data_IF_905672081208
#
_entry.id   IF_905672081208
#
_cell.length_a   1.000
_cell.length_b   1.000
_cell.length_c   1.000
_cell.angle_alpha   90.00
_cell.angle_beta   90.00
_cell.angle_gamma   90.00
#
_symmetry.space_group_name_H-M   'P 1'
#
loop_
_entity.id
_entity.type
_entity.pdbx_description
1 polymer ?
#
# COMPACT_ATOMS: atom_id res chain seq x y z
N UNK A 1 68.02 -40.55 96.54
CA UNK A 1 67.20 -41.16 94.96
C UNK A 1 65.34 -40.88 96.20
N UNK A 2 64.67 -40.38 95.52
CA UNK A 2 63.45 -39.85 95.99
C UNK A 2 62.60 -39.67 94.73
N UNK A 3 62.31 -41.05 94.34
CA UNK A 3 61.25 -41.27 93.03
C UNK A 3 59.76 -40.48 93.50
N UNK A 4 59.43 -39.27 93.18
CA UNK A 4 58.27 -39.14 94.05
C UNK A 4 57.18 -39.75 92.92
N UNK A 5 56.50 -40.37 92.90
CA UNK A 5 55.49 -40.60 91.93
C UNK A 5 53.91 -39.63 92.11
N UNK A 6 54.12 -38.94 91.48
CA UNK A 6 53.43 -37.37 91.68
C UNK A 6 51.99 -37.70 91.14
N UNK A 7 51.26 -38.92 92.44
CA UNK A 7 50.09 -38.54 91.33
C UNK A 7 49.20 -37.18 91.31
N UNK A 8 48.96 -37.02 90.03
CA UNK A 8 48.13 -35.67 89.83
C UNK A 8 46.87 -35.58 90.14
N UNK A 9 46.11 -34.59 91.50
CA UNK A 9 45.15 -34.98 92.05
C UNK A 9 43.91 -34.77 90.80
N UNK A 10 42.41 -35.98 91.34
CA UNK A 10 41.22 -35.71 90.04
C UNK A 10 41.29 -34.13 89.48
N UNK A 11 41.36 -33.37 90.54
CA UNK A 11 40.89 -32.11 90.06
C UNK A 11 41.59 -31.25 88.61
N UNK A 12 43.20 -31.65 88.97
CA UNK A 12 43.88 -31.03 87.75
C UNK A 12 44.08 -31.94 86.50
N UNK A 13 42.69 -33.64 86.44
CA UNK A 13 43.21 -34.23 85.15
C UNK A 13 41.76 -33.03 84.69
N UNK A 14 40.80 -33.08 85.46
CA UNK A 14 39.64 -32.17 84.65
C UNK A 14 39.29 -30.95 84.14
N UNK A 15 40.42 -29.81 84.44
CA UNK A 15 40.93 -28.95 84.14
C UNK A 15 41.80 -28.96 82.57
N UNK A 16 43.06 -30.15 82.78
CA UNK A 16 43.22 -30.15 81.62
C UNK A 16 42.12 -30.84 79.91
N UNK A 17 41.09 -31.50 80.64
CA UNK A 17 39.97 -32.04 79.79
C UNK A 17 39.46 -30.38 79.52
N UNK A 18 38.81 -29.77 80.11
CA UNK A 18 38.46 -28.66 79.78
C UNK A 18 39.16 -27.37 78.88
N UNK A 19 40.42 -27.35 79.32
CA UNK A 19 41.43 -26.75 78.43
C UNK A 19 41.34 -27.70 76.90
N UNK A 20 41.72 -28.61 76.91
CA UNK A 20 41.46 -29.12 75.53
C UNK A 20 39.96 -28.76 74.84
N UNK A 21 38.98 -29.56 75.80
CA UNK A 21 37.98 -28.56 75.24
C UNK A 21 37.70 -27.07 74.57
N UNK A 22 38.47 -26.48 75.22
CA UNK A 22 38.15 -25.29 74.79
C UNK A 22 38.99 -24.99 73.87
N UNK A 23 40.45 -25.40 73.69
CA UNK A 23 41.35 -25.71 72.23
C UNK A 23 40.27 -26.23 70.94
N UNK A 24 39.79 -27.13 71.16
CA UNK A 24 38.94 -27.76 70.10
C UNK A 24 37.69 -26.94 69.55
N UNK A 25 37.00 -25.86 70.40
CA UNK A 25 36.03 -25.82 70.45
C UNK A 25 36.53 -23.82 69.47
N UNK A 26 37.77 -24.19 69.88
CA UNK A 26 38.47 -22.78 68.87
C UNK A 26 38.85 -22.78 67.64
N UNK A 27 38.76 -24.20 67.44
CA UNK A 27 39.64 -24.47 66.14
C UNK A 27 37.96 -25.07 65.47
N UNK A 28 37.71 -25.62 65.92
CA UNK A 28 35.85 -25.91 65.22
C UNK A 28 35.93 -24.49 64.86
N UNK A 29 35.49 -23.18 65.73
CA UNK A 29 35.38 -21.90 65.48
C UNK A 29 36.10 -21.31 64.32
N UNK A 30 37.36 -21.38 64.22
CA UNK A 30 38.29 -21.14 63.11
C UNK A 30 37.91 -21.89 61.65
N UNK A 31 37.67 -23.06 61.77
CA UNK A 31 37.37 -24.13 60.82
C UNK A 31 35.93 -23.40 59.65
N UNK A 32 35.26 -23.44 61.02
CA UNK A 32 33.50 -22.68 60.13
C UNK A 32 33.62 -21.15 59.89
N UNK A 33 34.31 -19.78 60.57
CA UNK A 33 34.60 -19.07 59.47
C UNK A 33 35.43 -19.26 58.22
N UNK A 34 36.51 -19.78 57.77
CA UNK A 34 37.55 -20.40 56.91
C UNK A 34 35.94 -20.70 56.45
N UNK A 35 35.28 -21.64 56.48
CA UNK A 35 34.23 -22.47 55.21
C UNK A 35 33.61 -21.08 54.77
N UNK A 36 32.84 -20.17 56.15
CA UNK A 36 32.14 -19.04 55.45
C UNK A 36 32.56 -17.96 54.62
N UNK A 37 34.04 -17.97 54.54
CA UNK A 37 34.59 -16.87 53.93
C UNK A 37 34.59 -17.71 52.65
N UNK A 38 34.75 -18.51 52.14
CA UNK A 38 35.59 -19.44 50.82
C UNK A 38 33.50 -19.75 50.50
N UNK A 39 33.07 -19.68 51.35
CA UNK A 39 31.36 -19.85 50.59
C UNK A 39 31.04 -18.23 49.85
N UNK A 40 31.47 -17.40 50.39
CA UNK A 40 31.36 -15.96 50.41
C UNK A 40 32.09 -15.39 49.01
N UNK A 41 33.10 -15.92 48.72
CA UNK A 41 34.47 -15.55 48.21
C UNK A 41 33.80 -16.49 46.83
N UNK A 42 33.35 -17.45 46.78
CA UNK A 42 32.53 -18.31 45.78
C UNK A 42 31.58 -17.42 45.53
N UNK A 43 30.57 -17.32 46.38
CA UNK A 43 29.24 -16.68 45.97
C UNK A 43 29.24 -14.97 45.38
N UNK A 44 30.53 -14.94 45.59
CA UNK A 44 30.85 -13.25 44.59
C UNK A 44 31.96 -13.18 43.66
N UNK A 45 32.48 -14.51 43.52
CA UNK A 45 33.28 -14.43 42.35
C UNK A 45 33.02 -13.82 41.18
N UNK A 46 31.14 -14.26 41.01
CA UNK A 46 31.24 -13.47 39.26
C UNK A 46 31.22 -11.60 39.21
N UNK A 47 31.50 -11.21 40.80
CA UNK A 47 31.54 -9.46 40.57
C UNK A 47 32.71 -9.08 40.63
N UNK A 48 33.45 -9.63 41.60
CA UNK A 48 34.80 -9.82 42.53
C UNK A 48 36.11 -10.15 41.76
N UNK A 49 36.01 -11.36 41.16
CA UNK A 49 36.83 -12.01 40.56
C UNK A 49 37.50 -11.58 38.89
N UNK A 50 38.11 -11.15 38.51
CA UNK A 50 39.00 -10.75 37.08
C UNK A 50 38.56 -11.96 36.42
N UNK A 51 38.34 -13.31 36.38
CA UNK A 51 38.31 -13.66 34.83
C UNK A 51 36.77 -13.59 34.71
N UNK A 52 35.62 -13.88 35.85
CA UNK A 52 34.54 -13.54 35.20
C UNK A 52 34.13 -12.01 34.94
N UNK A 53 34.50 -11.03 35.30
CA UNK A 53 35.05 -9.51 35.02
C UNK A 53 35.21 -9.42 33.37
N UNK A 54 36.41 -10.30 33.55
CA UNK A 54 36.54 -10.02 32.12
C UNK A 54 35.82 -10.86 30.59
N UNK A 55 35.36 -12.20 31.36
CA UNK A 55 34.06 -12.48 30.75
C UNK A 55 32.96 -11.84 30.11
N UNK A 56 32.78 -10.81 31.29
CA UNK A 56 31.83 -10.21 31.13
C UNK A 56 32.43 -8.94 30.50
N UNK A 57 33.60 -8.53 30.43
CA UNK A 57 33.94 -7.28 29.62
C UNK A 57 33.78 -7.75 28.12
N UNK A 58 34.41 -8.56 28.08
CA UNK A 58 34.55 -9.70 26.38
C UNK A 58 33.12 -9.23 25.72
N UNK A 59 32.16 -9.56 26.44
CA UNK A 59 30.61 -9.29 25.68
C UNK A 59 30.24 -7.97 25.52
N UNK A 60 30.69 -7.18 26.68
CA UNK A 60 30.38 -5.93 26.02
C UNK A 60 30.97 -5.30 25.52
N UNK A 61 32.28 -5.39 25.04
CA UNK A 61 33.18 -5.13 24.03
C UNK A 61 32.91 -5.41 22.76
N UNK A 62 32.57 -6.76 22.65
CA UNK A 62 31.67 -7.33 21.47
C UNK A 62 30.38 -7.02 20.71
N UNK A 63 29.71 -6.66 22.09
CA UNK A 63 28.28 -5.85 21.64
C UNK A 63 28.38 -4.10 21.08
N UNK A 64 29.51 -3.68 21.98
CA UNK A 64 29.84 -2.53 21.23
C UNK A 64 30.39 -2.33 19.80
N UNK A 65 31.29 -3.44 19.76
CA UNK A 65 31.63 -3.74 17.96
C UNK A 65 30.64 -3.32 17.14
N UNK A 66 29.64 -4.33 17.55
CA UNK A 66 28.48 -5.21 16.39
C UNK A 66 27.42 -3.76 16.88
N UNK A 67 27.09 -2.87 17.23
CA UNK A 67 26.67 -1.36 17.44
C UNK A 67 27.27 -0.33 16.46
N UNK A 68 28.79 -0.27 16.54
CA UNK A 68 29.51 0.48 15.63
C UNK A 68 29.42 -0.19 14.23
N UNK A 69 29.27 -1.24 14.17
CA UNK A 69 29.44 -1.65 12.87
C UNK A 69 27.36 -1.11 12.09
N UNK A 70 26.45 -1.25 12.98
CA UNK A 70 25.43 -1.07 12.97
C UNK A 70 25.34 0.39 12.64
N UNK A 71 26.06 1.17 13.28
CA UNK A 71 25.99 2.56 13.02
C UNK A 71 26.55 3.25 12.10
N UNK A 72 27.53 2.63 11.45
CA UNK A 72 28.26 2.94 10.32
C UNK A 72 27.62 2.71 8.98
N UNK A 73 27.01 1.71 9.07
CA UNK A 73 26.19 0.99 7.97
C UNK A 73 25.13 1.72 7.93
N UNK A 74 24.35 2.26 9.07
CA UNK A 74 22.90 3.32 9.14
C UNK A 74 24.10 4.49 8.09
N UNK A 75 24.99 5.07 8.83
CA UNK A 75 25.24 6.26 7.60
C UNK A 75 25.69 6.52 6.53
N UNK A 76 26.54 5.16 6.42
CA UNK A 76 26.45 4.72 4.80
C UNK A 76 25.28 4.85 4.18
N UNK A 77 23.96 4.33 4.41
CA UNK A 77 22.75 3.97 3.90
C UNK A 77 22.01 5.51 3.88
N UNK A 78 22.13 6.23 4.97
CA UNK A 78 21.67 7.89 4.94
C UNK A 78 22.30 8.48 4.07
N UNK A 79 23.59 8.26 3.74
CA UNK A 79 24.37 9.08 2.85
C UNK A 79 23.95 8.50 1.16
N UNK A 80 23.68 7.50 1.17
CA UNK A 80 23.09 6.82 -0.24
C UNK A 80 22.28 7.61 -0.59
N UNK A 81 21.11 7.31 0.68
CA UNK A 81 19.79 7.71 0.11
C UNK A 81 19.35 9.45 0.42
N UNK A 82 20.62 10.17 0.52
CA UNK A 82 20.03 11.48 0.95
C UNK A 82 20.94 12.21 -1.12
N UNK A 83 21.88 11.12 -1.30
CA UNK A 83 22.19 11.39 -2.61
C UNK A 83 21.16 11.45 -3.59
N UNK A 84 20.77 12.04 -4.17
CA UNK A 84 19.82 12.27 -5.31
C UNK A 84 19.87 10.73 -6.48
N UNK A 85 19.17 10.08 -6.66
CA UNK A 85 19.25 8.58 -7.72
C UNK A 85 19.53 9.94 -8.99
N UNK A 86 19.63 10.72 -9.26
CA UNK A 86 19.67 11.48 -10.40
C UNK A 86 21.34 12.00 -10.71
N UNK A 87 22.19 11.39 -9.72
CA UNK A 87 23.95 11.49 -10.17
C UNK A 87 24.01 10.02 -10.97
N UNK A 88 23.27 9.41 -10.89
CA UNK A 88 23.41 8.16 -12.25
C UNK A 88 23.06 8.58 -13.70
N UNK A 89 22.81 9.43 -13.68
CA UNK A 89 22.98 9.88 -15.44
C UNK A 89 24.70 10.37 -15.30
N UNK A 90 25.53 9.40 -16.37
CA UNK A 90 26.41 10.06 -17.09
C UNK A 90 26.35 11.72 -16.68
N UNK A 91 27.32 12.38 -15.95
CA UNK A 91 27.33 13.87 -16.09
C UNK A 91 27.74 13.95 -17.78
N UNK A 92 26.60 14.32 -18.46
CA UNK A 92 26.49 14.92 -19.44
C UNK A 92 27.26 16.33 -19.33
N UNK A 93 28.52 16.18 -20.01
CA UNK A 93 29.23 17.58 -20.25
C UNK A 93 27.88 18.46 -20.92
N UNK A 94 28.75 19.88 -20.06
CA UNK A 94 27.65 20.67 -20.12
C UNK A 94 27.24 21.44 -21.88
N UNK A 95 28.49 20.98 -22.45
CA UNK A 95 27.91 21.27 -24.12
C UNK A 95 26.94 20.54 -24.55
N UNK A 96 26.55 19.49 -24.49
CA UNK A 96 25.82 18.29 -24.39
C UNK A 96 24.49 18.86 -24.24
N UNK A 97 23.89 19.38 -23.13
CA UNK A 97 22.58 19.66 -22.41
C UNK A 97 21.86 20.34 -23.43
N UNK A 98 22.24 21.01 -24.03
CA UNK A 98 21.05 21.61 -25.38
C UNK A 98 20.54 20.97 -26.57
N UNK A 99 21.55 19.60 -26.94
CA UNK A 99 20.84 18.76 -27.54
C UNK A 99 20.31 17.70 -27.14
N UNK A 100 20.18 17.12 -25.62
CA UNK A 100 19.93 16.52 -24.99
C UNK A 100 18.60 16.81 -24.66
N UNK A 101 18.20 18.21 -24.10
CA UNK A 101 16.92 18.65 -23.87
C UNK A 101 16.06 18.89 -25.48
N UNK A 102 17.11 19.11 -26.67
CA UNK A 102 16.26 19.07 -27.52
C UNK A 102 15.95 17.85 -28.38
N UNK A 103 16.95 16.73 -28.40
CA UNK A 103 16.16 15.18 -28.31
C UNK A 103 15.03 15.00 -27.58
N UNK A 104 14.69 15.02 -26.23
CA UNK A 104 14.17 14.68 -25.37
C UNK A 104 12.88 14.74 -25.91
N UNK A 105 12.74 16.72 -26.38
CA UNK A 105 11.33 17.36 -27.01
C UNK A 105 11.03 16.87 -27.89
N UNK A 106 11.96 16.55 -29.07
CA UNK A 106 11.21 15.65 -30.23
C UNK A 106 10.95 14.24 -30.02
N UNK A 107 11.50 13.22 -28.80
CA UNK A 107 11.18 12.08 -28.33
C UNK A 107 9.55 12.03 -28.08
N UNK A 108 9.65 13.36 -27.36
CA UNK A 108 7.65 13.34 -26.31
C UNK A 108 7.13 13.80 -27.48
N UNK A 109 7.20 14.36 -28.22
CA UNK A 109 6.20 14.89 -29.44
C UNK A 109 6.56 13.97 -30.33
N UNK A 110 7.02 13.24 -30.89
CA UNK A 110 7.30 11.59 -31.85
C UNK A 110 6.57 10.68 -31.10
N UNK A 111 6.64 10.46 -29.55
CA UNK A 111 5.75 9.73 -28.95
C UNK A 111 4.34 10.35 -28.91
N UNK A 112 3.75 11.41 -28.77
CA UNK A 112 2.85 11.84 -28.61
C UNK A 112 1.93 11.75 -30.08
N UNK A 113 2.82 11.93 -31.58
CA UNK A 113 2.14 11.92 -32.59
C UNK A 113 1.59 10.11 -33.28
N UNK A 114 2.95 9.42 -32.82
CA UNK A 114 2.66 7.77 -32.39
C UNK A 114 1.27 7.22 -32.08
N UNK A 115 0.92 7.54 -30.80
CA UNK A 115 0.01 7.49 -30.17
C UNK A 115 -1.48 7.91 -30.87
N UNK A 116 -1.18 9.18 -31.07
CA UNK A 116 -2.43 9.58 -31.85
C UNK A 116 -3.00 8.69 -32.85
N UNK A 117 -1.37 8.41 -34.18
CA UNK A 117 -2.05 7.55 -34.82
C UNK A 117 -2.34 6.09 -35.18
N UNK A 118 -1.95 5.44 -33.49
CA UNK A 118 -2.24 4.38 -33.31
C UNK A 118 -3.43 3.91 -32.83
N UNK A 119 -4.21 5.48 -32.05
CA UNK A 119 -5.36 5.57 -31.83
C UNK A 119 -6.44 5.44 -32.96
N UNK A 120 -6.25 5.97 -34.17
CA UNK A 120 -6.19 6.67 -36.10
C UNK A 120 -6.58 5.01 -36.20
N UNK A 121 -5.03 3.86 -36.29
CA UNK A 121 -5.75 2.64 -36.70
C UNK A 121 -6.43 1.55 -35.75
N UNK A 122 -6.58 2.02 -34.60
CA UNK A 122 -7.65 1.20 -33.64
C UNK A 122 -8.98 1.86 -33.86
N UNK A 123 -9.58 2.93 -33.95
CA UNK A 123 -10.36 3.24 -34.72
C UNK A 123 -11.29 2.74 -36.00
N UNK A 124 -10.15 2.14 -36.95
CA UNK A 124 -10.94 1.73 -38.27
C UNK A 124 -11.73 0.24 -38.52
N UNK A 125 -11.29 -0.54 -37.45
CA UNK A 125 -12.10 -1.63 -37.57
C UNK A 125 -13.34 -1.76 -37.01
N UNK A 126 -13.92 0.07 -36.06
CA UNK A 126 -15.36 0.46 -35.50
C UNK A 126 -15.96 1.09 -36.56
N UNK A 127 -15.66 1.92 -37.58
CA UNK A 127 -16.19 1.66 -38.92
C UNK A 127 -17.37 0.86 -39.84
N UNK A 128 -16.58 -0.15 -39.81
CA UNK A 128 -17.76 -1.44 -40.26
C UNK A 128 -18.89 -1.42 -39.43
N UNK A 129 -18.85 -1.60 -38.10
CA UNK A 129 -19.99 -1.75 -37.25
C UNK A 129 -20.71 -0.26 -36.84
N UNK A 130 -20.43 1.06 -37.40
CA UNK A 130 -21.06 2.23 -36.94
C UNK A 130 -21.66 1.94 -38.22
N UNK A 131 -21.00 1.46 -39.51
CA UNK A 131 -21.78 1.58 -40.89
C UNK A 131 -22.87 0.76 -40.45
N UNK A 132 -22.94 -0.50 -40.15
CA UNK A 132 -23.83 -1.82 -40.36
C UNK A 132 -25.01 -0.99 -39.39
N UNK A 133 -24.99 -0.26 -38.67
CA UNK A 133 -25.74 0.73 -37.54
C UNK A 133 -26.63 1.27 -38.41
N UNK A 134 -26.21 2.38 -39.01
CA UNK A 134 -26.44 3.22 -40.20
C UNK A 134 -27.52 2.89 -41.01
N UNK A 135 -26.73 1.47 -41.74
CA UNK A 135 -28.10 0.63 -42.55
C UNK A 135 -28.96 -0.06 -41.71
N UNK A 136 -29.02 -0.22 -40.73
CA UNK A 136 -30.37 -0.58 -39.99
C UNK A 136 -31.08 0.54 -39.41
N UNK A 137 -30.57 1.77 -39.21
CA UNK A 137 -31.53 2.87 -39.04
C UNK A 137 -32.07 3.43 -40.59
N UNK A 138 -31.24 3.04 -41.66
CA UNK A 138 -31.64 3.47 -42.65
C UNK A 138 -32.80 2.47 -43.46
N UNK A 139 -33.00 1.60 -43.15
CA UNK A 139 -33.79 0.66 -43.38
C UNK A 139 -35.11 0.50 -42.42
N UNK A 140 -34.94 0.80 -41.22
CA UNK A 140 -36.22 1.48 -40.45
C UNK A 140 -36.79 2.17 -41.22
N UNK A 141 -35.77 3.67 -40.99
CA UNK A 141 -36.97 5.02 -41.99
C UNK A 141 -37.33 4.67 -43.51
N UNK A 142 -36.59 3.82 -43.79
CA UNK A 142 -37.44 3.32 -45.34
C UNK A 142 -38.68 2.45 -45.17
N UNK A 143 -38.83 1.57 -44.13
CA UNK A 143 -40.43 0.96 -43.86
C UNK A 143 -41.16 2.34 -43.28
N UNK A 144 -40.81 3.37 -42.72
CA UNK A 144 -41.23 4.05 -42.39
C UNK A 144 -41.90 4.94 -43.46
N UNK A 145 -41.52 5.56 -44.67
CA UNK A 145 -41.73 6.04 -45.25
C UNK A 145 -42.51 5.45 -46.21
N UNK A 146 -42.77 4.41 -46.28
CA UNK A 146 -43.64 3.72 -46.87
C UNK A 146 -44.93 2.93 -46.31
N UNK A 147 -45.04 3.42 -44.78
CA UNK A 147 -46.22 3.38 -44.08
C UNK A 147 -46.64 4.53 -44.09
N UNK A 148 -45.88 5.81 -44.18
CA UNK A 148 -46.49 6.81 -44.18
C UNK A 148 -47.30 7.57 -45.43
N UNK A 149 -46.74 7.07 -46.95
CA UNK A 149 -47.26 6.43 -47.54
C UNK A 149 -48.54 6.29 -47.89
N UNK A 150 -48.56 5.33 -47.57
CA UNK A 150 -49.74 3.97 -47.44
C UNK A 150 -50.88 4.89 -46.65
N UNK A 151 -49.96 5.40 -45.26
CA UNK A 151 -51.31 6.47 -44.68
C UNK A 151 -51.40 7.44 -45.32
N UNK A 152 -50.63 8.25 -46.09
CA UNK A 152 -51.62 9.68 -46.90
C UNK A 152 -52.48 9.07 -47.83
N UNK A 153 -51.91 7.99 -48.63
CA UNK A 153 -53.01 7.19 -49.65
C UNK A 153 -54.74 6.88 -49.41
N UNK A 154 -54.50 6.77 -47.61
CA UNK A 154 -55.79 6.24 -47.18
C UNK A 154 -56.46 7.53 -47.09
N UNK A 155 -55.64 8.94 -46.16
CA UNK A 155 -56.05 10.09 -45.95
C UNK A 155 -56.84 10.34 -47.51
N UNK A 156 -56.80 10.61 -48.23
CA UNK A 156 -56.96 11.15 -49.69
C UNK A 156 -58.10 9.78 -50.53
N UNK A 157 -58.12 8.71 -49.89
CA UNK A 157 -59.15 8.05 -50.34
C UNK A 157 -60.12 8.61 -49.71
N UNK A 158 -60.24 8.56 -48.30
CA UNK A 158 -60.75 9.34 -46.82
C UNK A 158 -61.67 10.82 -47.62
N UNK A 159 -61.07 10.99 -48.01
CA UNK A 159 -61.28 12.96 -48.13
C UNK A 159 -62.01 13.01 -49.97
N UNK A 160 -61.87 11.92 -50.59
CA UNK A 160 -62.90 12.05 -51.58
C UNK A 160 -63.90 11.09 -51.32
N UNK A 161 -63.72 10.29 -50.72
CA UNK A 161 -65.40 9.90 -50.20
C UNK A 161 -66.22 10.89 -49.15
N UNK A 162 -65.17 11.84 -48.48
CA UNK A 162 -66.47 12.74 -47.83
C UNK A 162 -67.10 13.98 -48.89
N UNK A 163 -66.14 13.93 -50.21
CA UNK A 163 -66.50 15.15 -50.98
C UNK A 163 -67.41 14.51 -52.20
N UNK A 164 -67.83 13.21 -51.82
CA UNK A 164 -69.50 12.42 -52.93
C UNK A 164 -70.55 12.42 -51.71
N UNK A 165 -70.20 12.50 -50.25
CA UNK A 165 -71.19 12.41 -49.24
C UNK A 165 -71.72 13.53 -49.29
N UNK A 166 -71.30 14.57 -49.14
CA UNK A 166 -71.65 15.98 -48.93
C UNK A 166 -72.04 16.75 -49.88
N UNK A 167 -73.07 16.56 -51.09
CA UNK A 167 -73.59 17.97 -51.06
C UNK A 167 -74.62 18.94 -50.48
N UNK A 168 -73.96 20.10 -50.36
CA UNK A 168 -74.28 21.19 -49.71
C UNK A 168 -74.86 21.11 -48.39
N UNK A 169 -74.03 21.05 -47.29
CA UNK A 169 -74.96 22.33 -46.26
C UNK A 169 -73.72 22.78 -45.08
N UNK A 170 -74.04 24.01 -45.85
CA UNK A 170 -72.22 25.28 -45.55
C UNK A 170 -71.87 25.80 -43.48
N UNK A 171 -72.66 24.70 -42.59
CA UNK A 171 -72.59 25.37 -41.08
C UNK A 171 -71.69 24.33 -40.45
N UNK A 172 -70.86 22.95 -41.11
CA UNK A 172 -70.01 22.17 -39.96
C UNK A 172 -68.44 22.25 -40.24
N UNK A 173 -68.34 22.57 -41.27
CA UNK A 173 -67.20 22.20 -42.11
C UNK A 173 -65.78 23.31 -41.67
N UNK A 174 -66.54 24.28 -40.84
CA UNK A 174 -65.11 25.52 -39.91
C UNK A 174 -64.53 24.66 -38.65
N UNK A 175 -65.62 24.40 -37.98
CA UNK A 175 -65.31 23.50 -36.63
C UNK A 175 -64.29 22.58 -36.68
N UNK A 176 -64.93 21.72 -37.87
CA UNK A 176 -64.22 19.94 -38.16
C UNK A 176 -62.57 20.56 -38.56
N UNK A 177 -62.57 21.59 -39.52
CA UNK A 177 -60.93 22.10 -40.02
C UNK A 177 -60.49 22.41 -39.01
N UNK A 178 -61.02 23.09 -37.95
CA UNK A 178 -60.18 23.78 -36.72
C UNK A 178 -59.59 23.32 -35.81
N UNK A 179 -60.57 22.15 -35.51
CA UNK A 179 -60.26 20.97 -34.59
C UNK A 179 -59.19 20.82 -35.31
N UNK A 180 -58.92 19.79 -36.39
CA UNK A 180 -57.80 18.86 -37.20
C UNK A 180 -56.61 19.76 -37.33
N UNK A 181 -56.70 21.04 -37.44
CA UNK A 181 -55.63 22.66 -38.01
C UNK A 181 -55.07 22.35 -36.25
N UNK A 182 -55.56 22.39 -35.54
CA UNK A 182 -55.20 22.54 -34.18
C UNK A 182 -54.41 21.29 -33.17
N UNK A 183 -54.98 19.97 -33.64
CA UNK A 183 -54.20 18.69 -33.73
C UNK A 183 -53.10 18.50 -34.43
N UNK A 184 -53.18 19.11 -35.39
CA UNK A 184 -52.25 18.94 -36.42
C UNK A 184 -50.62 19.80 -35.69
N UNK A 185 -51.35 21.32 -35.11
CA UNK A 185 -50.44 22.10 -34.49
C UNK A 185 -49.47 21.48 -33.14
N UNK A 186 -50.26 20.62 -32.56
CA UNK A 186 -50.39 20.09 -31.18
C UNK A 186 -49.01 19.37 -31.43
N UNK A 187 -49.04 18.14 -32.34
CA UNK A 187 -48.24 16.81 -32.57
C UNK A 187 -47.28 17.34 -33.07
N UNK A 188 -47.52 18.78 -33.73
CA UNK A 188 -46.07 19.11 -34.43
C UNK A 188 -44.95 19.57 -33.54
N UNK A 189 -45.64 20.59 -31.97
CA UNK A 189 -45.31 20.84 -31.16
C UNK A 189 -44.29 20.38 -30.58
N UNK A 190 -44.91 19.19 -29.73
CA UNK A 190 -44.36 17.53 -29.30
C UNK A 190 -43.61 16.98 -30.05
N UNK A 191 -43.34 16.90 -31.08
CA UNK A 191 -42.71 16.28 -31.87
C UNK A 191 -40.90 17.17 -31.62
N UNK A 192 -41.21 18.58 -31.95
CA UNK A 192 -40.10 19.76 -31.69
C UNK A 192 -39.83 19.60 -30.23
N UNK A 193 -40.43 19.41 -29.37
CA UNK A 193 -39.72 19.21 -27.62
C UNK A 193 -39.17 17.99 -27.52
N UNK A 194 -39.69 17.22 -28.32
CA UNK A 194 -38.94 15.56 -28.14
C UNK A 194 -37.96 15.24 -28.90
N UNK A 195 -37.05 16.61 -29.23
CA UNK A 195 -35.59 16.96 -30.17
C UNK A 195 -34.85 17.46 -29.43
#
# INVERSE_FOLDING_TARGET
TLDLTCRKDPCFVKFSEVEKMANIRAEINEKKLRTEMLQLEKETADIAHPFYLGKKCEILEDMNRHLEAVLKEKRALRKMLIKPRCQESLPIEATFHKYVVELLAEAVTFIEKLESHLQTVRSIPQIPNVMKNMDIALTKTEVLMIELEELGEQILKWSELQKEVIPLQAVSSMQICFDISHALAIVSLLIFISI
#
